data_IF_691819756021
#
_entry.id   IF_691819756021
#
_cell.length_a   1.000
_cell.length_b   1.000
_cell.length_c   1.000
_cell.angle_alpha   90.00
_cell.angle_beta   90.00
_cell.angle_gamma   90.00
#
_symmetry.space_group_name_H-M   'P 1'
#
loop_
_entity.id
_entity.type
_entity.pdbx_description
1 polymer ?
#
# COMPACT_ATOMS: atom_id res chain seq x y z
N UNK A 1 -51.83 60.65 7.80
CA UNK A 1 -50.91 60.96 8.65
C UNK A 1 -49.59 59.99 8.43
N UNK A 2 -48.98 60.35 7.71
CA UNK A 2 -47.57 60.39 7.37
C UNK A 2 -46.57 59.34 8.34
N UNK A 3 -45.85 57.78 7.98
CA UNK A 3 -44.54 57.53 7.93
C UNK A 3 -44.64 56.38 7.08
N UNK A 4 -43.38 55.92 7.10
CA UNK A 4 -42.25 56.33 6.56
C UNK A 4 -41.78 55.26 5.66
N UNK A 5 -41.36 55.65 5.04
CA UNK A 5 -40.26 55.00 3.34
C UNK A 5 -38.75 54.81 4.06
N UNK A 6 -37.86 54.70 4.59
CA UNK A 6 -36.43 54.78 4.27
C UNK A 6 -36.02 53.07 4.88
N UNK A 7 -35.28 52.37 3.93
CA UNK A 7 -34.03 51.86 4.16
C UNK A 7 -34.04 50.25 3.38
N UNK A 8 -33.20 50.40 2.45
CA UNK A 8 -32.89 49.10 1.93
C UNK A 8 -31.79 49.29 0.69
N UNK A 9 -30.87 49.76 1.21
CA UNK A 9 -29.95 50.40 -0.03
C UNK A 9 -28.55 50.34 0.60
N UNK A 10 -27.98 49.16 1.28
CA UNK A 10 -26.55 49.10 2.09
C UNK A 10 -26.31 47.28 2.08
N UNK A 11 -25.90 46.82 0.77
CA UNK A 11 -25.74 45.30 1.49
C UNK A 11 -25.33 44.59 0.64
N UNK A 12 -24.60 44.90 -0.60
CA UNK A 12 -23.99 44.29 -2.09
C UNK A 12 -22.25 45.02 -2.23
N UNK A 13 -21.64 44.81 -1.19
CA UNK A 13 -20.23 45.88 -1.42
C UNK A 13 -19.59 44.93 -0.94
N UNK A 14 -19.79 43.95 0.23
CA UNK A 14 -18.53 42.70 0.71
C UNK A 14 -18.50 41.74 0.44
N UNK A 15 -19.27 41.28 -0.82
CA UNK A 15 -18.67 39.93 -0.92
C UNK A 15 -17.54 39.63 -1.88
N UNK A 16 -17.33 40.85 -2.93
CA UNK A 16 -16.54 41.19 -3.47
C UNK A 16 -15.11 40.96 -3.77
N UNK A 17 -14.69 41.68 -1.97
CA UNK A 17 -13.46 41.86 -1.32
C UNK A 17 -12.83 41.02 -0.70
N UNK A 18 -13.16 40.29 -0.49
CA UNK A 18 -12.92 39.10 0.13
C UNK A 18 -12.53 37.97 -0.86
N UNK A 19 -13.66 37.75 -1.95
CA UNK A 19 -12.70 36.75 -3.13
C UNK A 19 -11.13 36.74 -3.50
N UNK A 20 -11.37 38.21 -3.59
CA UNK A 20 -9.99 38.97 -4.19
C UNK A 20 -8.56 38.77 -3.32
N UNK A 21 -9.11 39.34 -2.03
CA UNK A 21 -8.61 38.98 -0.85
C UNK A 21 -7.80 37.44 -0.97
N UNK A 22 -8.61 36.54 -0.79
CA UNK A 22 -7.80 35.00 -1.10
C UNK A 22 -7.36 34.49 -2.10
N UNK A 23 -8.01 35.13 -3.49
CA UNK A 23 -7.03 34.70 -4.64
C UNK A 23 -5.77 35.42 -4.27
N UNK A 24 -5.56 36.03 -4.00
CA UNK A 24 -4.05 37.45 -3.77
C UNK A 24 -3.07 36.59 -2.71
N UNK A 25 -3.84 36.18 -1.92
CA UNK A 25 -2.78 35.63 -0.70
C UNK A 25 -2.63 33.83 -0.91
N UNK A 26 -3.28 33.02 -1.77
CA UNK A 26 -3.07 31.93 -2.15
C UNK A 26 -2.22 31.72 -3.64
N UNK A 27 -2.13 32.67 -4.36
CA UNK A 27 -1.29 32.86 -5.73
C UNK A 27 0.15 33.40 -4.89
N UNK A 28 0.08 34.52 -4.00
CA UNK A 28 1.66 34.49 -3.38
C UNK A 28 2.21 33.23 -2.31
N UNK A 29 1.26 32.87 -2.13
CA UNK A 29 1.68 31.44 -1.17
C UNK A 29 1.90 30.05 -2.02
N UNK A 30 1.41 30.08 -3.09
CA UNK A 30 1.78 29.42 -4.42
C UNK A 30 3.23 29.67 -5.11
N UNK A 31 3.07 30.63 -5.32
CA UNK A 31 4.26 31.39 -6.13
C UNK A 31 5.37 31.07 -5.05
N UNK A 32 5.56 31.25 -3.59
CA UNK A 32 7.23 31.26 -2.78
C UNK A 32 6.74 29.35 -2.77
N UNK A 33 6.04 28.44 -2.41
CA UNK A 33 5.78 27.41 -2.46
C UNK A 33 7.12 27.03 -3.86
N UNK A 34 6.75 27.04 -4.97
CA UNK A 34 7.16 26.50 -6.48
C UNK A 34 8.92 27.06 -5.89
N UNK A 35 8.85 28.53 -5.81
CA UNK A 35 10.52 28.74 -4.99
C UNK A 35 11.32 28.05 -4.43
N UNK A 36 10.68 27.39 -3.41
CA UNK A 36 11.12 26.83 -2.27
C UNK A 36 10.71 25.45 -2.92
N UNK A 37 10.49 24.77 -3.57
CA UNK A 37 10.74 23.56 -4.43
C UNK A 37 11.86 23.22 -5.30
N UNK A 38 11.58 24.35 -5.87
CA UNK A 38 13.01 24.37 -6.99
C UNK A 38 14.16 24.49 -6.68
N UNK A 39 14.41 25.30 -5.39
CA UNK A 39 15.86 24.93 -4.40
C UNK A 39 15.96 23.78 -4.07
N UNK A 40 14.65 23.14 -4.10
CA UNK A 40 15.25 21.31 -3.22
C UNK A 40 15.41 20.62 -4.69
N UNK A 41 15.17 21.08 -6.10
CA UNK A 41 15.06 20.48 -7.38
C UNK A 41 14.00 19.36 -7.60
N UNK A 42 12.85 20.05 -6.67
CA UNK A 42 11.43 19.60 -6.49
C UNK A 42 10.48 20.75 -7.70
N UNK A 43 9.53 19.90 -7.98
CA UNK A 43 8.01 20.34 -8.55
C UNK A 43 7.01 20.79 -7.30
N UNK A 44 6.14 21.96 -7.17
CA UNK A 44 5.19 22.10 -6.56
C UNK A 44 4.39 22.72 -7.72
N UNK A 45 3.32 21.82 -7.63
CA UNK A 45 1.63 22.21 -8.73
C UNK A 45 0.77 22.85 -8.04
N UNK A 46 -0.30 23.33 -7.79
CA UNK A 46 -1.23 23.97 -7.10
C UNK A 46 -2.45 22.74 -7.88
N UNK A 47 -3.45 22.47 -7.06
CA UNK A 47 -4.76 21.80 -7.78
C UNK A 47 -5.27 22.57 -8.93
N UNK A 48 -5.35 23.32 -9.07
CA UNK A 48 -5.85 24.32 -10.47
C UNK A 48 -4.73 23.87 -11.75
N UNK A 49 -3.89 24.24 -11.34
CA UNK A 49 -2.78 23.96 -12.17
C UNK A 49 -2.62 21.87 -12.74
N UNK A 50 -2.58 21.28 -11.96
CA UNK A 50 -2.93 20.16 -11.63
C UNK A 50 -4.12 19.67 -12.64
N UNK A 51 -5.62 19.93 -12.52
CA UNK A 51 -6.47 19.81 -13.11
C UNK A 51 -6.36 20.68 -14.37
N UNK A 52 -5.73 21.40 -14.62
CA UNK A 52 -5.49 22.36 -15.74
C UNK A 52 -5.04 21.51 -16.70
N UNK A 53 -3.95 20.85 -16.45
CA UNK A 53 -3.07 20.25 -16.84
C UNK A 53 -3.20 19.25 -17.65
N UNK A 54 -4.31 18.07 -16.65
CA UNK A 54 -4.73 16.52 -16.79
C UNK A 54 -5.99 17.06 -18.13
N UNK A 55 -6.85 17.88 -17.78
CA UNK A 55 -7.54 18.08 -19.49
C UNK A 55 -7.02 18.07 -19.86
N UNK A 56 -5.67 18.87 -20.24
CA UNK A 56 -5.04 19.06 -21.36
C UNK A 56 -4.17 17.25 -22.06
N UNK A 57 -3.41 17.12 -21.17
CA UNK A 57 -3.42 16.28 -21.16
C UNK A 57 -3.91 14.71 -21.87
N UNK A 58 -5.45 15.00 -21.07
CA UNK A 58 -6.63 14.10 -21.82
C UNK A 58 -6.07 12.20 -21.88
N UNK A 59 -5.41 11.52 -20.89
CA UNK A 59 -4.78 10.59 -20.90
C UNK A 59 -3.54 10.12 -19.46
N UNK A 60 -3.60 9.12 -18.41
CA UNK A 60 -2.92 8.53 -18.53
C UNK A 60 -2.42 7.50 -18.11
N UNK A 61 -1.17 7.00 -18.36
CA UNK A 61 -0.58 5.51 -19.08
C UNK A 61 0.23 5.01 -17.49
N UNK A 62 -0.71 3.92 -16.96
CA UNK A 62 -0.42 3.62 -15.26
C UNK A 62 -0.03 1.90 -15.28
N UNK A 63 0.93 1.63 -14.69
CA UNK A 63 1.21 -0.22 -14.53
C UNK A 63 1.76 -0.19 -12.98
N UNK A 64 0.20 0.14 -12.39
CA UNK A 64 -0.10 -0.35 -10.78
C UNK A 64 0.88 -1.58 -10.36
N UNK A 65 0.71 -1.46 -8.82
CA UNK A 65 1.00 -2.75 -8.08
C UNK A 65 0.06 -3.46 -7.58
N UNK A 66 -1.03 -3.38 -8.20
CA UNK A 66 -2.55 -4.04 -7.95
C UNK A 66 -2.85 -5.14 -8.63
N UNK A 67 -3.31 -5.95 -8.64
CA UNK A 67 -3.69 -7.06 -9.22
C UNK A 67 -4.59 -6.75 -10.44
N UNK A 68 -4.62 -7.66 -11.43
CA UNK A 68 -5.74 -7.42 -12.51
C UNK A 68 -6.72 -7.21 -12.36
N UNK A 69 -7.65 -8.18 -11.82
CA UNK A 69 -8.92 -7.89 -11.39
C UNK A 69 -9.10 -6.67 -10.43
N UNK A 70 -8.59 -5.56 -10.03
CA UNK A 70 -9.01 -4.19 -9.55
C UNK A 70 -8.89 -3.56 -11.13
N UNK A 71 -8.69 -3.80 -11.73
CA UNK A 71 -8.27 -2.73 -12.95
C UNK A 71 -9.35 -2.26 -13.76
N UNK A 72 -10.61 -2.94 -13.88
CA UNK A 72 -11.56 -2.29 -14.59
C UNK A 72 -12.56 -1.70 -13.54
N UNK A 73 -12.74 -2.06 -12.38
CA UNK A 73 -13.85 -0.96 -11.45
C UNK A 73 -12.97 -0.09 -10.92
N UNK A 74 -11.39 0.00 -11.21
CA UNK A 74 -10.73 1.36 -10.42
C UNK A 74 -10.80 2.38 -11.67
N UNK A 75 -10.55 1.91 -12.97
CA UNK A 75 -10.60 2.28 -14.11
C UNK A 75 -12.01 3.22 -14.21
N UNK A 76 -12.72 2.36 -14.19
CA UNK A 76 -14.24 3.03 -14.43
C UNK A 76 -14.34 4.00 -13.03
N UNK A 77 -13.95 3.66 -12.05
CA UNK A 77 -14.23 5.31 -10.92
C UNK A 77 -12.97 6.31 -11.03
N UNK A 78 -12.60 5.69 -11.68
CA UNK A 78 -11.42 7.19 -12.09
C UNK A 78 -12.35 7.86 -12.97
N UNK A 79 -12.23 6.85 -14.01
CA UNK A 79 -12.57 7.88 -15.50
C UNK A 79 -14.55 8.66 -14.80
N UNK A 80 -15.20 8.68 -14.30
CA UNK A 80 -16.23 8.76 -13.65
C UNK A 80 -16.26 10.56 -12.61
N UNK A 81 -14.76 9.86 -12.27
CA UNK A 81 -14.26 11.21 -11.66
C UNK A 81 -14.02 12.44 -12.04
N UNK A 82 -13.22 11.75 -13.17
CA UNK A 82 -12.34 12.74 -14.28
C UNK A 82 -12.40 12.16 -15.81
N UNK A 83 -13.81 12.24 -16.09
CA UNK A 83 -14.11 11.97 -17.25
C UNK A 83 -13.63 12.97 -18.70
N UNK A 84 -13.09 13.42 -18.27
CA UNK A 84 -11.87 14.13 -19.08
C UNK A 84 -10.56 13.65 -19.27
N UNK A 85 -10.21 12.11 -18.71
CA UNK A 85 -8.88 11.43 -18.64
C UNK A 85 -9.16 9.76 -19.41
N UNK A 86 -8.53 9.53 -19.84
CA UNK A 86 -9.06 7.85 -20.40
C UNK A 86 -7.54 7.52 -19.60
N UNK A 87 -7.68 5.99 -19.11
CA UNK A 87 -6.55 5.39 -18.54
C UNK A 87 -6.17 3.75 -19.13
N UNK A 88 -4.92 4.30 -19.36
CA UNK A 88 -4.40 3.03 -19.84
C UNK A 88 -3.68 2.16 -18.84
N UNK A 89 -3.98 1.01 -18.81
CA UNK A 89 -3.80 0.16 -17.52
C UNK A 89 -2.48 -1.05 -18.24
N UNK A 90 -1.53 -0.41 -17.80
CA UNK A 90 -0.29 -1.72 -18.46
C UNK A 90 0.02 -3.13 -17.35
N UNK A 91 0.56 -4.33 -17.65
CA UNK A 91 0.99 -5.04 -16.53
C UNK A 91 2.20 -5.43 -16.81
N UNK A 92 3.12 -5.04 -15.55
CA UNK A 92 4.35 -5.36 -15.93
C UNK A 92 4.56 -6.95 -14.43
N UNK A 93 4.30 -7.88 -15.33
CA UNK A 93 4.19 -9.15 -14.57
C UNK A 93 5.49 -9.91 -13.67
N UNK A 94 6.72 -9.71 -14.70
CA UNK A 94 7.46 -10.80 -14.07
C UNK A 94 8.88 -9.61 -14.02
N UNK A 95 10.00 -10.33 -13.44
CA UNK A 95 11.64 -10.06 -13.08
C UNK A 95 11.94 -9.26 -14.36
N UNK A 96 11.87 -9.97 -15.92
CA UNK A 96 12.17 -9.46 -17.45
C UNK A 96 11.40 -8.54 -17.29
N UNK A 97 10.11 -8.24 -17.19
CA UNK A 97 9.24 -7.15 -17.33
C UNK A 97 9.66 -5.40 -16.77
N UNK A 98 10.01 -6.30 -15.47
CA UNK A 98 10.62 -5.09 -14.30
C UNK A 98 11.99 -4.67 -14.79
N UNK A 99 12.78 -5.56 -15.26
CA UNK A 99 14.41 -5.58 -15.74
C UNK A 99 14.15 -4.39 -17.03
N UNK A 100 13.45 -4.63 -17.69
CA UNK A 100 12.74 -3.73 -19.12
C UNK A 100 12.47 -2.59 -19.04
N UNK A 101 11.66 -2.15 -18.00
CA UNK A 101 10.82 -1.24 -17.91
C UNK A 101 12.13 -0.58 -16.66
N UNK A 102 13.08 -1.06 -16.04
CA UNK A 102 14.08 0.09 -15.47
C UNK A 102 15.38 0.36 -16.65
N UNK A 103 15.76 -0.60 -17.53
CA UNK A 103 16.65 0.05 -18.85
C UNK A 103 15.39 0.89 -19.89
N UNK A 104 14.20 0.93 -20.21
CA UNK A 104 13.64 2.02 -20.96
C UNK A 104 13.01 3.14 -20.42
N UNK A 105 13.07 3.31 -18.55
CA UNK A 105 13.56 4.45 -18.19
C UNK A 105 14.58 5.23 -17.84
N UNK A 106 15.85 4.07 -17.42
CA UNK A 106 16.70 4.84 -17.42
C UNK A 106 17.19 5.52 -18.92
N UNK A 107 17.08 4.74 -20.18
CA UNK A 107 17.19 4.94 -21.35
C UNK A 107 16.30 6.29 -21.86
N UNK A 108 15.05 6.98 -21.37
CA UNK A 108 14.20 8.00 -20.87
C UNK A 108 13.22 7.21 -22.56
N UNK A 109 13.21 5.97 -22.48
CA UNK A 109 12.21 5.32 -23.73
C UNK A 109 11.20 5.07 -23.04
N UNK A 110 10.35 5.07 -21.56
CA UNK A 110 9.45 4.66 -20.92
C UNK A 110 8.48 5.53 -21.31
N UNK A 111 7.29 5.31 -21.42
CA UNK A 111 5.75 5.51 -21.76
C UNK A 111 4.54 5.63 -20.38
N UNK A 112 5.96 5.08 -19.79
CA UNK A 112 4.49 4.90 -18.19
C UNK A 112 4.51 6.53 -17.75
N UNK A 113 3.52 6.63 -17.27
CA UNK A 113 3.11 8.17 -16.66
C UNK A 113 3.08 8.02 -14.80
N UNK A 114 2.44 6.49 -14.24
CA UNK A 114 2.75 6.20 -13.48
C UNK A 114 3.25 4.87 -13.12
N UNK A 115 3.76 4.35 -12.13
CA UNK A 115 4.28 2.68 -12.06
C UNK A 115 4.61 2.47 -10.68
N UNK A 116 4.26 1.57 -10.38
CA UNK A 116 4.82 0.50 -9.35
C UNK A 116 6.02 0.48 -9.26
N UNK A 117 7.31 0.97 -8.78
CA UNK A 117 8.38 0.68 -8.47
C UNK A 117 8.15 -0.98 -7.25
N UNK A 118 8.98 -2.27 -7.87
CA UNK A 118 8.57 -3.45 -6.95
C UNK A 118 9.78 -3.72 -6.07
N UNK A 119 9.21 -3.93 -5.07
CA UNK A 119 9.94 -4.40 -3.76
C UNK A 119 11.19 -5.06 -4.20
N UNK A 120 11.39 -6.18 -4.88
CA UNK A 120 12.66 -6.43 -4.98
C UNK A 120 13.76 -5.89 -5.93
N UNK A 121 13.52 -4.80 -5.90
CA UNK A 121 14.39 -4.20 -7.03
C UNK A 121 14.21 -2.84 -6.55
N UNK A 122 13.53 -2.74 -5.40
CA UNK A 122 13.46 -1.10 -5.16
C UNK A 122 14.73 -0.34 -4.93
N UNK A 123 15.89 -0.48 -4.25
CA UNK A 123 17.09 0.00 -4.48
C UNK A 123 17.56 0.27 -5.39
N UNK A 124 17.49 -0.34 -6.39
CA UNK A 124 17.57 -0.30 -7.94
C UNK A 124 16.94 1.04 -7.89
N UNK A 125 15.95 1.29 -8.32
CA UNK A 125 14.74 2.11 -8.53
C UNK A 125 15.54 3.53 -7.85
N UNK A 126 15.52 3.34 -6.58
CA UNK A 126 16.39 4.42 -5.53
C UNK A 126 17.75 5.05 -6.32
N UNK A 127 18.31 3.93 -6.85
CA UNK A 127 19.35 4.49 -7.10
C UNK A 127 19.61 5.39 -8.51
N UNK A 128 18.96 4.71 -9.58
CA UNK A 128 18.73 5.62 -10.67
C UNK A 128 17.42 6.67 -10.94
N UNK A 129 16.69 7.17 -9.89
CA UNK A 129 16.07 7.87 -9.49
C UNK A 129 15.11 7.81 -10.85
N UNK A 130 13.84 7.24 -11.56
CA UNK A 130 13.58 7.47 -12.60
C UNK A 130 12.14 7.85 -12.71
N UNK A 131 12.06 8.81 -10.87
CA UNK A 131 11.01 9.52 -10.43
C UNK A 131 11.37 11.34 -10.89
N UNK A 132 9.62 11.31 -11.61
CA UNK A 132 9.71 12.77 -11.63
C UNK A 132 9.54 13.29 -10.00
N UNK A 133 10.51 14.61 -9.65
CA UNK A 133 10.61 15.28 -8.11
C UNK A 133 8.77 16.14 -8.30
N UNK A 134 8.23 15.55 -8.15
CA UNK A 134 7.31 16.53 -7.12
C UNK A 134 7.25 16.76 -5.46
N UNK A 135 7.00 17.82 -5.12
CA UNK A 135 7.55 17.82 -3.75
C UNK A 135 6.32 17.26 -2.58
N UNK A 136 5.61 16.28 -2.82
CA UNK A 136 4.45 15.98 -2.43
C UNK A 136 3.96 15.99 -0.98
N UNK A 137 5.04 16.46 -0.19
CA UNK A 137 4.60 16.48 1.16
C UNK A 137 4.25 17.75 1.47
N UNK A 138 4.92 19.16 0.74
CA UNK A 138 4.47 20.50 0.84
C UNK A 138 3.38 20.61 -0.09
N UNK A 139 2.96 19.74 -1.16
CA UNK A 139 1.47 19.84 -2.10
C UNK A 139 0.35 19.16 -0.96
N UNK A 140 0.83 18.17 -0.50
CA UNK A 140 -0.30 17.81 0.68
C UNK A 140 -0.22 18.82 1.59
N UNK A 141 0.59 19.19 2.44
CA UNK A 141 0.40 20.45 3.00
C UNK A 141 -0.45 21.40 3.49
N UNK A 142 -0.37 21.82 1.77
CA UNK A 142 -0.74 23.20 1.04
C UNK A 142 -2.49 22.46 0.76
N UNK A 143 -2.50 21.24 0.87
CA UNK A 143 -3.95 20.89 0.25
C UNK A 143 -4.22 20.69 -1.22
N UNK A 144 -3.24 20.81 -1.83
CA UNK A 144 -3.02 20.41 -3.21
C UNK A 144 -3.23 19.27 -3.50
N UNK A 145 -3.13 18.44 -3.09
CA UNK A 145 -3.14 16.88 -3.05
C UNK A 145 -3.61 16.20 -1.62
N UNK A 146 -5.25 15.67 -1.64
CA UNK A 146 -5.81 14.66 -0.48
C UNK A 146 -5.71 13.16 -0.62
N UNK A 147 -4.42 13.06 -0.07
CA UNK A 147 -4.02 11.75 0.14
C UNK A 147 -2.87 11.50 2.08
N UNK A 148 -2.77 10.80 2.61
CA UNK A 148 -2.44 10.65 3.66
C UNK A 148 -0.99 10.91 3.63
N UNK A 149 -0.28 12.04 4.34
CA UNK A 149 0.92 12.30 4.34
C UNK A 149 1.90 10.88 4.57
N UNK A 150 1.66 9.88 5.91
CA UNK A 150 2.32 8.84 5.98
C UNK A 150 2.45 8.31 4.94
N UNK A 151 1.52 8.02 3.99
CA UNK A 151 1.31 7.34 2.58
C UNK A 151 2.97 7.69 1.75
N UNK A 152 3.35 8.95 1.91
CA UNK A 152 4.16 9.50 1.10
C UNK A 152 5.76 8.77 1.81
N UNK A 153 6.66 8.43 1.40
CA UNK A 153 7.90 7.72 1.87
C UNK A 153 9.32 8.73 2.08
N UNK A 154 10.07 8.66 2.76
CA UNK A 154 10.95 9.08 3.44
C UNK A 154 11.81 10.20 1.91
N UNK A 155 11.61 9.62 0.42
CA UNK A 155 12.58 10.53 -0.37
C UNK A 155 11.41 11.47 -1.01
N UNK A 156 10.38 11.33 -0.24
CA UNK A 156 8.88 12.57 -1.12
C UNK A 156 8.50 12.51 -2.43
N UNK A 157 8.93 11.06 -3.13
CA UNK A 157 8.70 11.12 -4.47
C UNK A 157 7.93 9.97 -4.86
N UNK A 158 7.51 9.04 -3.60
CA UNK A 158 6.87 7.77 -3.82
C UNK A 158 5.35 7.68 -2.74
N UNK A 159 4.81 7.04 -3.29
CA UNK A 159 3.64 6.94 -2.31
C UNK A 159 3.04 5.50 -2.47
N UNK A 160 3.23 4.89 -0.89
CA UNK A 160 2.71 3.57 -0.71
C UNK A 160 1.24 3.19 -0.28
N UNK A 161 0.38 2.78 -1.41
CA UNK A 161 -0.77 2.69 -1.60
C UNK A 161 -1.86 1.74 -0.43
N UNK A 162 -0.60 0.44 -0.67
CA UNK A 162 -0.95 -0.91 0.07
C UNK A 162 -0.56 -1.38 1.50
N UNK A 163 -1.39 -2.18 1.83
CA UNK A 163 -0.98 -3.25 3.04
C UNK A 163 -0.77 -4.38 3.13
N UNK A 164 -0.13 -4.97 4.01
CA UNK A 164 -0.14 -6.58 3.84
C UNK A 164 -0.13 -7.21 5.46
N UNK A 165 -1.10 -8.23 6.21
CA UNK A 165 -0.68 -8.39 7.42
C UNK A 165 -0.55 -9.78 7.41
N UNK A 166 0.29 -10.50 8.49
CA UNK A 166 0.60 -11.40 8.44
C UNK A 166 -0.06 -12.19 10.16
N UNK A 167 -1.28 -13.04 9.67
CA UNK A 167 -1.70 -13.29 10.63
C UNK A 167 -1.63 -15.63 11.02
N UNK A 168 -2.47 -15.64 11.85
CA UNK A 168 -2.58 -17.18 12.19
C UNK A 168 -3.70 -17.93 11.72
N UNK A 169 -4.14 -19.21 11.19
CA UNK A 169 -5.36 -19.61 10.81
C UNK A 169 -5.09 -21.00 11.09
N UNK A 170 -6.40 -21.49 11.47
CA UNK A 170 -6.51 -22.93 12.20
C UNK A 170 -7.65 -23.66 11.59
N UNK A 171 -7.24 -24.94 11.25
CA UNK A 171 -8.91 -25.96 10.85
C UNK A 171 -9.91 -25.75 12.26
N UNK A 172 -10.68 -25.74 11.98
CA UNK A 172 -11.96 -25.92 13.00
C UNK A 172 -12.49 -27.21 13.51
N UNK A 173 -12.35 -28.26 12.68
CA UNK A 173 -12.92 -29.61 12.38
C UNK A 173 -12.04 -30.56 13.47
N UNK A 174 -10.79 -30.17 13.31
CA UNK A 174 -9.37 -30.49 13.92
C UNK A 174 -8.92 -30.43 15.04
N UNK A 175 -9.04 -28.49 15.23
CA UNK A 175 -8.35 -27.56 16.25
C UNK A 175 -9.59 -27.96 16.98
N UNK A 176 -10.28 -28.06 18.32
CA UNK A 176 -11.68 -27.40 19.28
C UNK A 176 -11.00 -26.19 19.56
N UNK A 177 -12.11 -25.61 20.06
CA UNK A 177 -12.23 -24.27 20.30
C UNK A 177 -11.16 -23.82 21.96
N UNK A 178 -10.60 -24.77 22.71
CA UNK A 178 -9.66 -24.44 24.17
C UNK A 178 -8.35 -24.80 23.53
N UNK A 179 -8.58 -25.01 22.58
CA UNK A 179 -6.47 -25.88 21.61
C UNK A 179 -6.22 -24.79 21.09
N UNK A 180 -7.39 -23.39 20.28
CA UNK A 180 -6.90 -22.47 19.49
C UNK A 180 -5.98 -22.05 19.51
N UNK A 181 -5.03 -21.29 18.41
CA UNK A 181 -4.17 -20.87 19.19
C UNK A 181 -4.15 -19.60 19.19
N UNK A 182 -3.87 -18.57 19.78
CA UNK A 182 -4.41 -17.03 20.64
C UNK A 182 -3.23 -16.21 20.00
N UNK A 183 -1.95 -16.55 19.48
CA UNK A 183 -0.74 -15.85 18.90
C UNK A 183 0.29 -16.61 18.52
N UNK A 184 1.36 -15.71 18.39
CA UNK A 184 2.48 -16.45 18.38
C UNK A 184 3.22 -17.10 19.19
N UNK A 185 3.30 -17.43 20.44
CA UNK A 185 3.48 -18.43 21.04
C UNK A 185 2.78 -19.77 20.97
N UNK A 186 1.49 -19.20 20.65
CA UNK A 186 0.99 -20.69 19.91
C UNK A 186 1.49 -21.78 18.70
N UNK A 187 1.95 -20.95 18.23
CA UNK A 187 2.56 -21.89 17.26
C UNK A 187 3.96 -22.64 17.47
N UNK A 188 4.30 -22.21 18.27
CA UNK A 188 5.41 -22.74 19.49
C UNK A 188 5.35 -23.63 20.39
N UNK A 189 4.03 -24.22 20.36
CA UNK A 189 3.54 -25.19 21.27
C UNK A 189 4.07 -27.06 20.72
N UNK A 190 4.35 -27.10 21.23
CA UNK A 190 4.83 -29.14 20.95
C UNK A 190 3.62 -29.77 20.53
N UNK A 191 2.17 -29.45 21.20
CA UNK A 191 1.00 -30.33 20.48
C UNK A 191 0.86 -30.12 19.21
N UNK A 192 1.34 -28.98 18.25
CA UNK A 192 1.59 -29.06 16.74
C UNK A 192 2.68 -29.59 16.26
N UNK A 193 3.61 -30.31 16.66
CA UNK A 193 5.13 -30.79 16.06
C UNK A 193 4.25 -31.24 15.08
N UNK A 194 4.92 -31.29 14.03
CA UNK A 194 4.75 -31.98 12.62
C UNK A 194 3.47 -31.60 12.46
N UNK A 195 2.23 -30.74 12.52
CA UNK A 195 1.03 -30.39 12.59
C UNK A 195 0.83 -28.76 12.26
N UNK A 196 1.87 -28.19 12.32
CA UNK A 196 1.87 -26.96 12.40
C UNK A 196 2.62 -26.12 10.55
N UNK A 197 2.20 -25.02 9.88
CA UNK A 197 2.55 -25.29 8.52
C UNK A 197 2.98 -23.94 9.08
N UNK A 198 4.00 -23.19 8.30
CA UNK A 198 4.78 -22.10 7.56
C UNK A 198 5.04 -21.95 6.10
N UNK A 199 4.87 -20.45 5.50
CA UNK A 199 5.34 -19.97 4.18
C UNK A 199 7.22 -19.98 4.11
N UNK A 200 7.17 -20.36 3.03
CA UNK A 200 8.75 -20.90 3.36
C UNK A 200 9.56 -19.37 2.94
N UNK A 201 8.94 -18.50 2.50
CA UNK A 201 9.05 -16.88 2.17
C UNK A 201 8.39 -16.47 3.94
N UNK A 202 9.53 -15.87 5.22
CA UNK A 202 8.85 -15.73 6.31
C UNK A 202 8.40 -14.52 6.23
N UNK A 203 7.60 -13.65 5.66
CA UNK A 203 6.99 -12.18 5.39
C UNK A 203 6.91 -11.86 6.77
N UNK A 204 5.84 -12.53 7.40
CA UNK A 204 5.22 -12.16 8.25
C UNK A 204 6.30 -11.85 9.98
N UNK A 205 7.46 -12.85 9.56
CA UNK A 205 8.53 -12.93 10.87
C UNK A 205 9.38 -11.75 10.42
N UNK A 206 9.05 -11.62 8.83
CA UNK A 206 10.04 -10.43 8.78
C UNK A 206 9.52 -9.14 8.93
N UNK A 207 8.53 -8.71 9.28
CA UNK A 207 7.41 -7.88 9.82
C UNK A 207 7.19 -7.78 10.99
N UNK A 208 7.80 -8.56 11.81
CA UNK A 208 7.94 -8.64 13.27
C UNK A 208 9.43 -8.01 13.94
N UNK A 209 10.26 -7.54 13.03
CA UNK A 209 11.65 -7.35 13.13
C UNK A 209 11.69 -5.50 14.17
N UNK A 210 10.97 -4.79 13.41
CA UNK A 210 10.20 -3.08 13.99
C UNK A 210 10.45 -3.16 15.21
N UNK A 211 9.49 -4.43 15.84
CA UNK A 211 8.52 -4.12 17.38
C UNK A 211 9.98 -5.38 18.01
N UNK A 212 10.05 -6.29 17.58
CA UNK A 212 10.66 -7.79 18.36
C UNK A 212 12.48 -7.60 17.94
N UNK A 213 13.08 -6.34 17.14
CA UNK A 213 14.34 -6.73 16.62
C UNK A 213 14.80 -8.60 15.86
N UNK A 214 15.68 -8.04 15.41
CA UNK A 214 16.30 -8.82 14.37
C UNK A 214 16.56 -10.07 15.13
N UNK A 215 17.35 -10.15 16.52
CA UNK A 215 17.72 -11.15 17.09
C UNK A 215 16.32 -12.10 17.72
N UNK A 216 15.38 -11.52 17.87
CA UNK A 216 14.12 -12.35 19.02
C UNK A 216 13.45 -12.87 17.53
N UNK A 217 13.61 -12.48 16.82
CA UNK A 217 13.07 -12.87 15.41
C UNK A 217 13.66 -13.89 15.14
N UNK A 218 15.13 -14.15 14.80
CA UNK A 218 15.69 -15.47 14.36
C UNK A 218 15.50 -16.57 15.72
N UNK A 219 15.79 -15.73 16.66
CA UNK A 219 15.48 -17.01 18.10
C UNK A 219 14.07 -17.96 17.98
N UNK A 220 12.86 -16.82 17.24
CA UNK A 220 11.46 -17.12 17.23
C UNK A 220 11.19 -18.38 16.05
N UNK A 221 12.35 -18.02 15.15
CA UNK A 221 12.35 -18.66 14.32
C UNK A 221 13.40 -20.17 14.17
N UNK A 222 14.18 -20.04 14.72
CA UNK A 222 14.92 -21.06 15.21
C UNK A 222 14.18 -22.31 15.92
N UNK A 223 13.02 -21.41 16.84
CA UNK A 223 12.02 -22.00 17.77
C UNK A 223 11.35 -23.18 16.92
N UNK A 224 10.55 -22.13 15.61
CA UNK A 224 9.73 -22.68 15.08
C UNK A 224 9.90 -24.08 14.08
N UNK A 225 11.52 -24.17 13.69
CA UNK A 225 12.13 -25.04 12.30
C UNK A 225 11.58 -26.43 13.97
N UNK A 226 12.37 -26.18 15.21
CA UNK A 226 12.27 -27.16 16.53
C UNK A 226 11.29 -27.75 16.84
N UNK A 227 9.68 -27.46 16.02
CA UNK A 227 8.36 -27.87 15.97
C UNK A 227 8.09 -29.08 14.85
N UNK A 228 9.09 -28.61 13.68
CA UNK A 228 9.06 -29.65 12.61
C UNK A 228 8.24 -29.23 11.77
N UNK A 229 7.96 -28.01 11.42
CA UNK A 229 6.85 -27.56 10.62
C UNK A 229 6.74 -28.03 8.94
N UNK A 230 5.22 -27.97 8.87
CA UNK A 230 5.38 -28.15 6.95
C UNK A 230 5.17 -27.05 6.20
N UNK A 231 6.48 -26.72 5.77
CA UNK A 231 6.97 -25.96 4.71
C UNK A 231 5.92 -25.93 3.58
N UNK A 232 5.35 -24.84 3.02
CA UNK A 232 4.72 -24.54 2.06
C UNK A 232 4.99 -23.09 1.17
N UNK A 233 5.50 -23.51 -0.06
CA UNK A 233 5.62 -22.39 -0.79
C UNK A 233 4.40 -21.63 -1.02
N UNK A 234 4.21 -20.70 -0.34
CA UNK A 234 2.94 -19.44 -0.43
C UNK A 234 1.47 -19.97 -0.22
N UNK A 235 0.95 -19.05 0.12
CA UNK A 235 -0.42 -19.17 0.84
C UNK A 235 -1.48 -19.87 0.53
N UNK A 236 -1.88 -19.86 -1.14
CA UNK A 236 -2.64 -20.43 -1.32
C UNK A 236 -3.19 -21.62 -1.36
N UNK A 237 -1.84 -22.86 -1.90
CA UNK A 237 -1.70 -24.20 -1.56
C UNK A 237 -2.04 -24.31 0.09
N UNK A 238 -0.97 -23.50 0.77
CA UNK A 238 -1.45 -23.64 2.15
C UNK A 238 -2.75 -23.77 2.75
N UNK A 239 -3.66 -22.78 1.97
CA UNK A 239 -4.79 -22.64 2.69
C UNK A 239 -5.76 -24.23 2.17
N UNK A 240 -5.38 -24.87 0.93
CA UNK A 240 -5.87 -25.30 0.35
C UNK A 240 -5.77 -26.62 1.41
N UNK A 241 -4.48 -26.85 1.90
CA UNK A 241 -3.97 -27.91 2.75
C UNK A 241 -4.51 -27.83 3.77
N UNK A 242 -4.73 -26.46 4.88
CA UNK A 242 -5.21 -26.47 5.84
C UNK A 242 -6.54 -27.02 5.53
N UNK A 243 -7.41 -26.56 4.63
CA UNK A 243 -8.91 -27.11 5.34
C UNK A 243 -9.39 -28.29 4.80
N UNK A 244 -8.46 -29.31 4.00
CA UNK A 244 -8.70 -30.79 4.02
C UNK A 244 -7.95 -31.37 5.41
N UNK A 245 -7.36 -30.86 6.38
CA UNK A 245 -6.53 -30.99 7.50
C UNK A 245 -5.40 -31.81 7.36
N UNK A 246 -4.65 -31.44 5.65
CA UNK A 246 -3.37 -32.43 5.83
C UNK A 246 -2.43 -31.89 7.20
N UNK A 247 -2.69 -30.46 7.99
CA UNK A 247 -2.26 -29.64 9.38
C UNK A 247 -2.88 -28.87 10.06
N UNK A 248 -2.83 -28.68 10.94
CA UNK A 248 -4.06 -28.16 12.08
C UNK A 248 -3.82 -26.47 12.27
N UNK A 249 -2.78 -25.98 11.85
CA UNK A 249 -2.53 -24.55 11.99
C UNK A 249 -1.61 -24.05 11.17
N UNK A 250 -1.80 -22.97 10.94
CA UNK A 250 -0.75 -22.14 9.30
C UNK A 250 -0.49 -20.62 10.06
N UNK A 251 0.69 -20.74 11.06
CA UNK A 251 0.94 -19.41 10.92
C UNK A 251 1.84 -19.05 10.52
N UNK A 252 1.92 -17.34 9.77
CA UNK A 252 2.43 -16.47 9.33
C UNK A 252 1.81 -16.59 8.19
N UNK A 253 0.01 -16.73 7.94
CA UNK A 253 -0.23 -16.52 6.61
C UNK A 253 -0.49 -15.26 6.26
N UNK A 254 -0.08 -14.68 5.05
CA UNK A 254 -0.81 -13.47 4.72
C UNK A 254 -2.36 -13.36 5.01
N UNK A 255 -3.09 -12.42 5.22
CA UNK A 255 -4.11 -12.62 5.96
C UNK A 255 -5.15 -11.99 4.56
N UNK A 256 -4.77 -11.17 3.27
CA UNK A 256 -5.51 -10.97 2.24
C UNK A 256 -6.04 -11.82 1.73
N UNK A 257 -4.99 -13.00 1.97
CA UNK A 257 -4.95 -14.54 0.96
C UNK A 257 -6.11 -15.22 1.76
N UNK A 258 -6.04 -15.62 2.93
CA UNK A 258 -7.01 -15.94 3.76
C UNK A 258 -8.42 -15.69 3.57
N UNK A 259 -8.09 -13.87 3.66
CA UNK A 259 -9.87 -13.31 3.59
C UNK A 259 -10.20 -13.35 2.15
N UNK A 260 -9.27 -13.53 1.36
CA UNK A 260 -10.00 -14.04 -0.47
C UNK A 260 -10.91 -15.30 -0.14
N UNK A 261 -10.05 -16.26 0.16
CA UNK A 261 -10.30 -17.67 0.16
C UNK A 261 -11.72 -17.97 1.18
N UNK A 262 -12.15 -16.94 2.07
CA UNK A 262 -13.13 -17.31 2.88
C UNK A 262 -13.84 -16.33 2.54
N UNK A 263 -13.82 -15.68 1.41
CA UNK A 263 -14.88 -14.79 0.90
C UNK A 263 -15.49 -15.25 -0.26
N UNK A 264 -14.48 -16.69 -1.17
CA UNK A 264 -15.00 -17.17 -2.16
C UNK A 264 -16.02 -18.65 -1.34
N UNK A 265 -15.38 -19.29 -0.91
CA UNK A 265 -15.91 -19.94 0.04
C UNK A 265 -16.27 -20.12 1.61
N UNK A 266 -17.40 -19.09 2.39
CA UNK A 266 -17.23 -19.04 3.54
C UNK A 266 -17.55 -20.30 4.09
N UNK A 267 -17.84 -21.53 3.85
CA UNK A 267 -18.10 -22.86 4.94
C UNK A 267 -16.86 -23.63 4.78
N UNK A 268 -15.47 -23.52 4.31
CA UNK A 268 -14.26 -23.93 4.44
C UNK A 268 -14.18 -23.57 6.16
N UNK A 269 -13.64 -24.94 6.53
CA UNK A 269 -13.64 -25.41 8.00
C UNK A 269 -12.31 -24.34 8.85
N UNK A 270 -12.48 -23.30 8.57
CA UNK A 270 -10.84 -22.26 8.70
C UNK A 270 -11.43 -20.97 9.56
N UNK A 271 -10.53 -20.85 10.45
CA UNK A 271 -10.97 -19.47 11.90
C UNK A 271 -9.01 -18.52 11.46
N UNK A 272 -9.93 -17.43 11.30
CA UNK A 272 -8.12 -16.57 11.64
C UNK A 272 -8.06 -16.07 12.99
N UNK A 273 -6.76 -15.93 13.49
CA UNK A 273 -6.53 -15.25 14.44
C UNK A 273 -5.41 -14.18 13.98
N UNK A 274 -5.84 -12.78 14.71
CA UNK A 274 -5.11 -11.72 14.92
C UNK A 274 -3.91 -11.93 15.84
N UNK A 275 -2.78 -11.70 15.86
CA UNK A 275 -1.80 -12.27 16.78
C UNK A 275 -1.17 -11.00 16.86
N UNK A 276 -0.48 -11.23 18.69
CA UNK A 276 -0.28 -9.90 19.27
C UNK A 276 1.22 -10.07 19.21
N UNK A 277 2.33 -9.27 18.84
CA UNK A 277 1.89 -7.86 18.00
C UNK A 277 1.43 -8.51 16.61
N UNK A 278 0.60 -7.27 15.94
CA UNK A 278 0.02 -7.77 14.68
C UNK A 278 1.25 -6.87 13.78
N UNK A 279 2.23 -8.07 12.37
CA UNK A 279 2.65 -7.76 12.03
C UNK A 279 2.23 -6.97 10.07
N UNK A 280 2.49 -5.97 9.89
CA UNK A 280 1.62 -5.09 9.14
C UNK A 280 3.26 -4.90 8.38
N UNK A 281 2.82 -4.88 6.75
CA UNK A 281 4.50 -3.99 5.90
C UNK A 281 3.33 -3.37 4.62
N UNK A 282 3.92 -2.16 4.60
CA UNK A 282 3.42 -1.29 3.69
C UNK A 282 4.02 -1.90 2.27
N UNK A 283 3.31 -1.95 1.10
CA UNK A 283 2.79 -2.15 -0.20
C UNK A 283 2.58 -1.41 -1.00
N UNK A 284 2.45 -1.71 -2.50
CA UNK A 284 2.10 -0.84 -3.75
C UNK A 284 3.26 0.66 -3.26
N UNK A 285 4.17 0.63 -3.78
CA UNK A 285 4.70 1.88 -4.06
C UNK A 285 4.20 2.24 -5.35
N UNK A 286 4.17 3.58 -5.78
CA UNK A 286 3.49 3.83 -6.71
C UNK A 286 4.20 5.49 -6.27
N UNK A 287 4.90 5.79 -7.88
CA UNK A 287 5.75 6.74 -8.20
C UNK A 287 4.64 7.53 -9.70
N UNK A 288 5.56 9.21 -10.28
CA UNK A 288 5.41 9.66 -11.41
C UNK A 288 6.58 9.32 -12.18
N UNK A 289 6.62 8.77 -13.29
CA UNK A 289 7.65 8.59 -14.01
C UNK A 289 8.35 9.91 -14.32
N UNK A 290 9.75 9.85 -14.23
CA UNK A 290 10.75 10.92 -15.18
C UNK A 290 10.30 11.50 -16.01
N UNK A 291 9.92 10.04 -16.73
CA UNK A 291 9.63 10.46 -18.38
C UNK A 291 8.12 10.82 -18.55
N UNK A 292 7.52 10.87 -17.79
CA UNK A 292 6.08 10.99 -18.01
C UNK A 292 5.62 11.99 -18.80
N UNK A 293 4.82 11.75 -19.58
CA UNK A 293 4.41 12.93 -20.52
C UNK A 293 2.54 13.95 -20.15
N UNK A 294 2.31 13.07 -19.64
CA UNK A 294 1.23 13.22 -18.55
C UNK A 294 1.09 13.00 -17.41
N UNK A 295 1.87 13.97 -16.46
CA UNK A 295 2.15 14.13 -15.12
C UNK A 295 1.22 14.35 -14.58
N UNK A 296 0.11 15.69 -14.71
CA UNK A 296 -0.87 15.71 -13.94
C UNK A 296 -1.85 15.14 -13.96
N UNK A 297 -2.48 14.32 -14.81
CA UNK A 297 -3.29 12.91 -14.84
C UNK A 297 -2.55 12.42 -13.75
N UNK A 298 -1.42 11.90 -14.00
CA UNK A 298 -0.91 11.09 -12.91
C UNK A 298 -0.83 11.57 -11.72
N UNK A 299 -0.87 12.53 -11.28
CA UNK A 299 -0.92 13.28 -9.71
C UNK A 299 -2.48 12.79 -9.60
N UNK A 300 -3.84 13.26 -10.27
CA UNK A 300 -4.95 12.98 -10.60
C UNK A 300 -5.15 10.97 -9.93
N UNK A 301 -4.23 10.62 -10.56
CA UNK A 301 -4.53 9.04 -10.64
C UNK A 301 -4.11 8.30 -8.91
N UNK A 302 -2.98 9.07 -8.47
CA UNK A 302 -2.32 8.72 -7.50
C UNK A 302 -3.41 9.12 -5.88
N UNK A 303 -3.44 10.31 -6.36
CA UNK A 303 -5.04 10.85 -5.36
C UNK A 303 -5.70 10.06 -5.00
N UNK A 304 -6.15 9.85 -6.41
CA UNK A 304 -7.45 8.61 -6.20
C UNK A 304 -7.42 7.53 -5.69
N UNK A 305 -6.20 6.87 -6.02
CA UNK A 305 -5.65 5.45 -5.75
C UNK A 305 -5.09 5.55 -4.00
N UNK A 306 -5.18 7.13 -3.99
CA UNK A 306 -4.96 7.14 -1.83
C UNK A 306 -6.68 7.54 -1.11
N UNK A 307 -7.09 7.46 -2.60
CA UNK A 307 -8.49 7.86 -1.37
C UNK A 307 -9.23 7.12 -1.02
N UNK A 308 -10.33 7.03 0.24
CA UNK A 308 -10.90 6.51 0.08
C UNK A 308 -12.00 5.67 -0.31
N UNK A 309 -12.39 6.06 -1.80
CA UNK A 309 -13.55 5.69 -2.83
C UNK A 309 -12.29 4.26 -3.38
N UNK A 310 -11.17 5.09 -4.21
CA UNK A 310 -10.15 3.67 -4.66
C UNK A 310 -9.19 2.69 -3.57
N UNK A 311 -9.48 3.22 -2.29
CA UNK A 311 -8.94 2.32 -1.25
C UNK A 311 -10.02 1.24 -1.10
N UNK A 312 -11.54 1.41 -1.14
CA UNK A 312 -12.41 0.89 -0.93
C UNK A 312 -12.64 -0.04 -1.71
N UNK A 313 -12.39 0.46 -3.28
CA UNK A 313 -12.47 -0.62 -4.47
C UNK A 313 -11.52 -1.88 -4.60
N UNK A 314 -10.21 -1.33 -4.11
CA UNK A 314 -9.45 -2.45 -3.81
C UNK A 314 -9.73 -3.38 -2.61
N UNK A 315 -10.29 -2.74 -1.98
CA UNK A 315 -10.24 -4.07 -0.30
C UNK A 315 -11.42 -4.87 -0.66
N UNK A 316 -12.71 -3.97 -1.34
CA UNK A 316 -13.61 -5.08 -1.97
C UNK A 316 -13.71 -6.22 -2.50
N UNK A 317 -12.15 -6.24 -3.21
CA UNK A 317 -11.82 -7.01 -4.62
C UNK A 317 -10.96 -7.80 -3.91
N UNK A 318 -9.88 -7.59 -2.74
CA UNK A 318 -8.64 -7.92 -2.28
C UNK A 318 -8.84 -7.69 -1.00
N UNK A 319 -9.34 -7.96 -0.35
CA UNK A 319 -9.17 -7.87 1.62
C UNK A 319 -8.34 -7.97 2.19
N UNK A 320 -7.89 -6.55 2.60
CA UNK A 320 -6.99 -6.58 3.56
C UNK A 320 -5.80 -6.15 2.65
N UNK A 321 -5.36 -6.03 1.29
CA UNK A 321 -4.57 -4.82 0.23
C UNK A 321 -4.60 -3.15 0.68
N UNK A 322 -5.80 -2.71 0.91
CA UNK A 322 -5.77 -1.34 0.87
C UNK A 322 -4.88 -0.93 1.69
N UNK A 323 -4.32 0.17 2.30
CA UNK A 323 -3.84 0.61 2.94
C UNK A 323 -4.63 0.83 3.98
N UNK A 324 -3.58 0.32 5.51
CA UNK A 324 -4.05 0.49 6.85
C UNK A 324 -4.16 2.18 7.36
N UNK A 325 -3.89 3.27 6.66
CA UNK A 325 -3.79 4.83 6.62
C UNK A 325 -4.92 5.20 6.52
N UNK A 326 -5.68 4.16 5.52
CA UNK A 326 -7.37 4.89 5.05
C UNK A 326 -8.34 4.08 5.81
N UNK A 327 -8.62 5.42 6.52
CA UNK A 327 -10.00 4.56 7.48
C UNK A 327 -11.44 3.80 6.69
N UNK A 328 -11.69 2.85 7.16
CA UNK A 328 -12.82 1.56 7.13
C UNK A 328 -12.05 0.63 6.20
N UNK A 329 -11.09 0.71 5.40
CA UNK A 329 -10.28 -0.78 5.23
C UNK A 329 -10.44 -1.65 6.17
N UNK A 330 -10.00 -2.92 5.53
CA UNK A 330 -10.06 -4.12 6.11
C UNK A 330 -8.47 -3.80 7.22
N UNK A 331 -7.70 -3.55 6.43
CA UNK A 331 -6.48 -3.13 7.17
C UNK A 331 -6.52 -2.31 8.57
N UNK A 332 -7.60 -0.72 8.25
CA UNK A 332 -7.24 -0.23 9.31
C UNK A 332 -8.12 -0.93 10.25
N UNK A 333 -9.37 -1.29 10.01
CA UNK A 333 -10.03 -1.82 11.12
C UNK A 333 -8.78 -2.77 12.24
N UNK A 334 -8.64 -3.77 11.39
CA UNK A 334 -7.65 -4.69 12.05
C UNK A 334 -6.33 -4.48 13.21
N UNK A 335 -6.21 -3.14 12.59
CA UNK A 335 -5.11 -3.04 13.57
C UNK A 335 -5.64 -1.86 14.15
N UNK A 336 -6.65 -1.22 14.30
CA UNK A 336 -7.34 -0.76 15.19
C UNK A 336 -7.12 -1.35 17.00
N UNK A 337 -6.74 -0.25 17.82
CA UNK A 337 -6.74 -0.35 19.23
C UNK A 337 -5.64 -1.96 19.21
N UNK A 338 -4.67 -2.19 18.76
CA UNK A 338 -3.47 -3.47 18.79
C UNK A 338 -2.54 -2.62 18.44
N UNK A 339 -1.51 -3.55 19.04
CA UNK A 339 -0.60 -3.88 19.28
C UNK A 339 0.38 -3.80 17.82
N UNK A 340 1.16 -3.11 16.58
CA UNK A 340 1.34 -3.01 15.64
C UNK A 340 2.72 -3.09 15.50
N UNK A 341 3.27 -4.19 14.42
CA UNK A 341 4.48 -4.18 14.27
C UNK A 341 4.76 -3.63 12.66
N UNK A 342 4.87 -2.02 12.72
CA UNK A 342 4.55 -1.72 11.04
C UNK A 342 5.76 -2.02 10.78
N UNK A 343 6.49 -2.40 9.50
CA UNK A 343 7.23 -2.18 8.59
C UNK A 343 7.09 -1.65 7.45
N UNK A 344 7.49 -0.14 7.82
CA UNK A 344 7.16 1.10 6.61
C UNK A 344 7.79 0.94 5.88
N UNK A 345 7.93 2.12 4.80
CA UNK A 345 8.70 1.64 3.22
C UNK A 345 10.08 1.32 3.56
N UNK A 346 10.78 1.97 3.56
CA UNK A 346 12.19 1.32 4.11
C UNK A 346 12.32 -0.31 4.31
N UNK A 347 11.59 -0.61 5.62
CA UNK A 347 11.50 -1.89 6.29
C UNK A 347 11.03 -3.14 4.95
N UNK A 348 9.87 -2.98 4.40
CA UNK A 348 8.68 -3.46 3.57
C UNK A 348 10.16 -3.42 2.26
N UNK A 349 10.74 -2.48 1.50
CA UNK A 349 11.94 -2.40 0.86
C UNK A 349 13.20 -3.32 0.98
N UNK A 350 13.24 -3.58 1.87
CA UNK A 350 14.03 -4.55 2.73
C UNK A 350 13.89 -6.13 3.01
N UNK A 351 12.77 -6.07 3.24
CA UNK A 351 11.77 -7.79 3.70
C UNK A 351 12.44 -8.53 3.18
N UNK A 352 12.83 -8.93 1.83
CA UNK A 352 13.43 -9.70 1.09
C UNK A 352 14.18 -10.55 1.12
N UNK A 353 15.35 -9.38 1.90
CA UNK A 353 16.81 -9.77 2.38
C UNK A 353 16.69 -10.08 4.12
N UNK A 354 15.47 -9.71 4.72
CA UNK A 354 15.26 -10.11 6.18
C UNK A 354 14.66 -11.41 5.92
N UNK A 355 13.83 -11.73 5.26
CA UNK A 355 12.89 -13.35 4.57
C UNK A 355 14.60 -13.90 4.25
N UNK A 356 15.13 -13.71 3.75
CA UNK A 356 16.91 -14.60 3.03
C UNK A 356 17.37 -15.18 4.51
N UNK A 357 17.49 -13.91 5.33
CA UNK A 357 18.18 -13.82 6.28
C UNK A 357 17.53 -15.04 7.19
N UNK A 358 16.54 -15.27 8.27
CA UNK A 358 15.52 -16.22 8.74
C UNK A 358 15.57 -17.40 7.86
N UNK A 359 15.20 -17.59 6.95
CA UNK A 359 15.67 -18.71 5.68
C UNK A 359 16.70 -19.63 6.17
N UNK A 360 17.92 -18.28 5.87
CA UNK A 360 19.34 -19.34 5.81
C UNK A 360 19.59 -19.42 7.09
N UNK A 361 19.28 -18.47 8.24
CA UNK A 361 20.29 -18.51 9.59
C UNK A 361 19.60 -19.61 10.78
N UNK A 362 17.98 -19.22 10.55
CA UNK A 362 17.38 -19.83 10.95
C UNK A 362 16.50 -21.53 10.95
N UNK A 363 16.35 -20.91 9.51
CA UNK A 363 15.62 -22.26 9.28
C UNK A 363 16.81 -23.31 8.41
N UNK A 364 18.07 -22.89 7.94
CA UNK A 364 18.88 -23.62 7.41
C UNK A 364 18.88 -23.75 5.78
N UNK A 365 17.64 -23.56 5.18
CA UNK A 365 17.53 -23.54 3.50
C UNK A 365 18.68 -23.11 2.98
N UNK A 366 18.73 -23.65 1.71
CA UNK A 366 19.98 -23.53 0.80
C UNK A 366 19.84 -21.99 0.60
N UNK A 367 21.08 -21.32 0.74
CA UNK A 367 20.43 -19.77 -0.17
C UNK A 367 20.33 -19.73 -1.79
N UNK A 368 19.66 -19.28 -2.05
CA UNK A 368 18.93 -19.24 -3.53
C UNK A 368 20.04 -18.52 -4.12
N UNK A 369 20.84 -18.98 -5.28
CA UNK A 369 22.01 -18.18 -6.03
C UNK A 369 21.29 -17.08 -7.19
#
# INVERSE_FOLDING_TARGET
>A
MKKLIFILSVLWVFSLGNGILWAQTSAVSGAKRKEEATKKGMIYVTKEEILAGAKKEGKVIVAPGYQESTRVPLVQAFQKKYPFVTVEWRIVQDDGGEHKQILEMHAGKSTLDVFSPHLTKYSEYLKFKPFLRYDLKAMVQDGQLQLPADMIDDTGVVIWLGSVMGGIMYQTKIVPPDKAPVGWDSCLDPQWKKKVAFDTKPRALAFLMPTWGEEKVLDYARKVKGNEPIWSPGATAAITQLSIGEFSVYCGVMMHSAYRQLKNDPTLPLKMVVPNPLPIGMLEPEAISLNAKNPHAGLLWLEFMASKEGQKIADDINPGRASLLVEGTVANQTAKDRNVSLCGPRCSAGADKQMEKIAVEAWNFPKVK
#
